data_IF_220413918077
#
_entry.id   IF_220413918077
#
_cell.length_a   1.000
_cell.length_b   1.000
_cell.length_c   1.000
_cell.angle_alpha   90.00
_cell.angle_beta   90.00
_cell.angle_gamma   90.00
#
_symmetry.space_group_name_H-M   'P 1'
#
loop_
_entity.id
_entity.type
_entity.pdbx_description
1 polymer ?
#
# COMPACT_ATOMS: atom_id res chain seq x y z
N UNK A 1 27.71 39.92 7.12
CA UNK A 1 28.04 38.79 7.40
C UNK A 1 27.07 37.99 6.50
N UNK A 2 28.70 37.15 6.01
CA UNK A 2 28.42 36.47 4.87
C UNK A 2 27.58 34.57 5.83
N UNK A 3 26.84 34.65 5.44
CA UNK A 3 26.24 33.27 5.63
C UNK A 3 27.72 32.03 5.14
N UNK A 4 27.81 31.34 5.59
CA UNK A 4 28.48 29.94 5.38
C UNK A 4 27.98 29.05 4.89
N UNK A 5 27.87 28.89 3.43
CA UNK A 5 26.92 27.83 2.54
C UNK A 5 27.77 27.13 2.64
N UNK A 6 27.32 26.31 3.18
CA UNK A 6 27.77 24.66 3.12
C UNK A 6 27.59 23.90 1.59
N UNK A 7 28.58 23.84 0.55
CA UNK A 7 28.44 23.36 -0.86
C UNK A 7 27.20 21.94 -0.84
N UNK A 8 26.76 21.89 -1.72
CA UNK A 8 25.77 20.57 -2.17
C UNK A 8 26.38 19.53 -2.09
N UNK A 9 28.11 19.66 -2.66
CA UNK A 9 28.65 18.38 -2.47
C UNK A 9 29.02 17.88 -1.29
N UNK A 10 29.69 19.07 -0.11
CA UNK A 10 29.39 18.28 1.41
C UNK A 10 28.19 17.67 2.23
N UNK A 11 27.07 18.26 1.87
CA UNK A 11 25.85 17.50 1.94
C UNK A 11 26.10 16.44 1.69
N UNK A 12 26.22 16.22 0.13
CA UNK A 12 26.21 14.84 -0.78
C UNK A 12 26.99 13.94 -0.11
N UNK A 13 28.47 14.37 0.35
CA UNK A 13 29.09 13.48 1.11
C UNK A 13 28.83 13.33 2.75
N UNK A 14 28.08 14.25 3.48
CA UNK A 14 27.40 13.35 4.65
C UNK A 14 26.09 12.21 4.02
N UNK A 15 25.90 12.83 3.53
CA UNK A 15 24.10 11.67 2.43
C UNK A 15 24.76 10.27 2.61
N UNK A 16 26.18 10.16 2.19
CA UNK A 16 26.75 8.82 2.13
C UNK A 16 26.70 7.95 3.16
N UNK A 17 26.25 8.78 4.51
CA UNK A 17 26.81 8.51 5.75
C UNK A 17 25.31 7.86 6.41
N UNK A 18 24.37 7.91 5.95
CA UNK A 18 23.02 8.12 6.37
C UNK A 18 22.03 7.29 5.69
N UNK A 19 21.16 6.55 7.07
CA UNK A 19 20.26 5.70 5.61
C UNK A 19 19.30 6.23 5.54
N UNK A 20 18.89 5.49 4.34
CA UNK A 20 17.87 5.66 3.13
C UNK A 20 16.37 6.69 4.02
N UNK A 21 15.85 5.74 5.23
CA UNK A 21 15.53 6.41 5.47
C UNK A 21 15.56 7.70 6.02
N UNK A 22 16.03 7.98 6.67
CA UNK A 22 16.67 9.10 7.40
C UNK A 22 17.16 10.61 6.74
N UNK A 23 17.55 9.87 5.31
CA UNK A 23 17.63 11.13 4.26
C UNK A 23 15.97 11.49 3.73
N UNK A 24 15.22 10.37 2.70
CA UNK A 24 13.82 11.14 2.44
C UNK A 24 13.30 10.43 3.65
N UNK A 25 13.16 10.60 4.65
CA UNK A 25 11.89 10.55 5.89
C UNK A 25 12.14 11.23 6.63
N UNK A 26 13.36 11.92 6.56
CA UNK A 26 13.85 13.12 7.59
C UNK A 26 14.80 14.14 6.90
N UNK A 27 15.61 14.04 6.28
CA UNK A 27 16.42 15.11 5.95
C UNK A 27 15.10 16.03 4.55
N UNK A 28 14.79 15.07 3.62
CA UNK A 28 14.16 15.71 2.65
C UNK A 28 13.15 16.81 2.94
N UNK A 29 12.39 15.91 3.77
CA UNK A 29 11.40 16.95 4.78
C UNK A 29 11.77 18.18 5.30
N UNK A 30 13.00 18.58 5.44
CA UNK A 30 13.67 19.69 6.40
C UNK A 30 13.31 21.30 5.50
N UNK A 31 13.31 21.23 4.13
CA UNK A 31 13.45 22.07 3.19
C UNK A 31 13.45 21.13 2.06
N UNK A 32 12.90 21.67 0.90
CA UNK A 32 12.79 22.29 -0.67
C UNK A 32 14.27 22.07 -1.21
N UNK A 33 14.99 22.67 -0.71
CA UNK A 33 16.95 22.46 -1.03
C UNK A 33 17.26 21.02 -0.86
N UNK A 34 17.37 21.02 0.54
CA UNK A 34 17.43 19.19 0.78
C UNK A 34 16.73 18.20 0.07
N UNK A 35 15.31 18.40 -0.10
CA UNK A 35 14.73 17.62 -0.92
C UNK A 35 15.28 17.59 -2.17
N UNK A 36 15.60 18.73 -3.22
CA UNK A 36 16.20 18.79 -4.21
C UNK A 36 17.78 17.91 -4.21
N UNK A 37 18.16 18.06 -2.76
CA UNK A 37 19.68 17.01 -2.98
C UNK A 37 19.56 15.95 -2.72
N UNK A 38 18.79 15.55 -1.85
CA UNK A 38 18.48 13.89 -1.26
C UNK A 38 17.71 13.46 -3.04
N UNK A 39 16.54 13.80 -3.41
CA UNK A 39 16.93 13.79 -5.09
C UNK A 39 17.76 13.32 -5.67
N UNK A 40 18.74 14.47 -5.47
CA UNK A 40 20.32 14.40 -6.38
C UNK A 40 20.81 13.00 -5.81
N UNK A 41 20.93 12.63 -4.62
CA UNK A 41 21.25 11.62 -3.98
C UNK A 41 21.25 10.48 -4.47
N UNK A 42 19.90 10.37 -4.60
CA UNK A 42 18.82 9.19 -4.76
C UNK A 42 18.88 8.84 -6.33
N UNK A 43 19.31 9.96 -7.45
CA UNK A 43 19.19 9.69 -8.65
C UNK A 43 20.79 9.10 -9.01
N UNK A 44 21.69 9.43 -8.26
CA UNK A 44 22.62 8.52 -8.49
C UNK A 44 23.05 7.25 -7.82
N UNK A 45 22.08 6.56 -7.21
CA UNK A 45 22.34 5.33 -6.40
C UNK A 45 20.90 4.81 -6.21
N UNK A 46 20.21 3.71 -6.68
CA UNK A 46 19.44 2.78 -6.64
C UNK A 46 18.65 2.43 -5.08
N UNK A 47 17.71 3.22 -4.81
CA UNK A 47 17.06 2.78 -3.72
C UNK A 47 15.99 2.01 -3.51
N UNK A 48 16.10 1.69 -2.35
CA UNK A 48 14.78 0.33 -1.75
C UNK A 48 14.65 1.02 -0.52
N UNK A 49 13.05 1.60 -0.44
CA UNK A 49 12.77 1.66 1.24
C UNK A 49 12.48 0.18 1.58
N UNK A 50 12.34 -0.48 0.89
CA UNK A 50 12.48 -1.81 0.96
C UNK A 50 10.48 -2.33 1.70
N UNK A 51 10.70 -2.62 2.50
CA UNK A 51 9.38 -3.00 3.61
C UNK A 51 9.36 -1.81 4.47
N UNK A 52 8.53 -1.00 4.58
CA UNK A 52 7.65 -0.59 5.92
C UNK A 52 6.70 -0.64 6.58
N UNK A 53 6.28 -1.24 7.92
CA UNK A 53 5.74 -1.62 8.72
C UNK A 53 5.46 -0.34 9.71
N UNK A 54 4.04 -0.11 9.24
CA UNK A 54 3.23 0.71 10.13
C UNK A 54 2.42 0.27 11.31
N UNK A 55 3.03 0.51 12.61
CA UNK A 55 2.00 0.03 14.25
C UNK A 55 1.91 0.84 14.61
N UNK A 56 1.25 0.53 16.00
CA UNK A 56 1.01 1.29 17.20
C UNK A 56 2.07 0.40 18.60
N UNK A 57 2.73 1.67 19.03
CA UNK A 57 3.67 0.70 20.45
C UNK A 57 2.74 1.53 21.55
N UNK A 58 2.86 0.84 22.15
CA UNK A 58 1.88 1.04 23.65
C UNK A 58 3.11 2.60 24.75
N UNK A 59 2.99 3.61 24.89
CA UNK A 59 3.58 4.39 25.56
C UNK A 59 3.71 3.99 27.52
N UNK A 60 4.58 4.51 28.17
CA UNK A 60 4.47 4.82 29.66
C UNK A 60 3.60 5.03 30.26
N UNK A 61 2.69 5.43 29.32
CA UNK A 61 1.37 5.96 30.44
C UNK A 61 0.10 4.99 29.62
N UNK A 62 0.67 3.84 28.74
CA UNK A 62 -0.66 3.04 28.07
C UNK A 62 -1.18 3.42 26.90
N UNK A 63 -1.14 4.73 26.11
CA UNK A 63 -1.20 5.55 25.34
C UNK A 63 -0.84 4.89 23.82
N UNK A 64 -1.79 4.36 22.97
CA UNK A 64 -1.11 3.99 21.29
C UNK A 64 -0.42 5.12 21.01
N UNK A 65 0.93 4.87 20.46
CA UNK A 65 1.89 6.42 19.58
C UNK A 65 1.88 5.17 18.33
N UNK A 66 1.98 5.41 17.38
CA UNK A 66 2.05 5.32 16.04
C UNK A 66 3.60 5.10 16.18
N UNK A 67 3.58 3.59 15.28
CA UNK A 67 5.05 3.44 15.16
C UNK A 67 5.66 3.06 13.98
N UNK A 68 6.68 3.17 13.21
CA UNK A 68 6.64 2.73 11.77
C UNK A 68 8.41 2.25 11.92
N UNK A 69 8.30 1.22 10.97
CA UNK A 69 10.01 0.11 11.75
C UNK A 69 10.42 -0.09 9.93
N UNK A 70 11.42 -0.78 9.74
CA UNK A 70 11.84 -1.52 8.73
C UNK A 70 11.28 -3.10 8.60
N UNK A 71 12.01 -3.84 7.88
CA UNK A 71 11.64 -5.38 8.43
C UNK A 71 12.41 -5.85 9.45
N UNK A 72 13.18 -5.46 9.71
CA UNK A 72 14.37 -6.15 11.16
C UNK A 72 13.86 -4.98 12.27
N UNK A 73 12.47 -4.57 12.22
CA UNK A 73 11.78 -3.90 13.14
C UNK A 73 12.34 -2.38 13.74
N UNK A 74 14.01 -2.11 12.96
CA UNK A 74 14.64 -0.74 13.02
C UNK A 74 13.40 0.51 13.17
N UNK A 75 13.24 1.02 13.98
CA UNK A 75 12.30 2.27 14.00
C UNK A 75 13.26 3.58 12.85
N UNK A 76 11.82 3.57 11.91
CA UNK A 76 12.09 4.94 10.92
C UNK A 76 11.54 6.52 11.11
N UNK A 77 12.78 6.84 10.66
CA UNK A 77 11.72 8.37 11.06
C UNK A 77 10.22 8.80 10.22
N UNK A 78 9.55 9.22 10.88
CA UNK A 78 7.75 9.56 10.13
C UNK A 78 7.94 10.67 9.05
N UNK A 79 7.69 10.71 8.09
CA UNK A 79 8.09 12.11 6.98
C UNK A 79 6.17 12.75 7.91
N UNK A 80 6.45 13.82 8.01
CA UNK A 80 6.45 14.90 8.64
C UNK A 80 5.44 15.79 7.22
N UNK A 81 6.05 15.72 5.85
CA UNK A 81 5.50 16.49 4.92
C UNK A 81 5.11 15.46 3.55
N UNK A 82 4.69 15.66 2.36
CA UNK A 82 4.82 14.88 1.40
C UNK A 82 6.03 13.89 0.82
N UNK A 83 5.85 12.96 0.65
CA UNK A 83 7.21 12.22 0.07
C UNK A 83 7.45 12.71 -1.32
N UNK A 84 8.05 12.77 -1.64
CA UNK A 84 8.83 13.15 -3.30
C UNK A 84 8.36 11.91 -3.92
N UNK A 85 7.97 12.17 -4.99
CA UNK A 85 7.30 11.61 -6.31
C UNK A 85 8.43 10.48 -6.44
N UNK A 86 9.56 10.71 -6.26
CA UNK A 86 10.72 10.02 -7.00
C UNK A 86 11.48 8.81 -6.35
N UNK A 87 10.87 8.59 -5.38
CA UNK A 87 11.41 7.65 -4.12
C UNK A 87 11.22 6.22 -5.01
N UNK A 88 11.95 5.82 -5.25
CA UNK A 88 12.48 4.06 -6.27
C UNK A 88 12.36 2.73 -5.34
N UNK A 89 12.25 1.94 -5.66
CA UNK A 89 12.44 0.55 -4.91
C UNK A 89 11.55 0.48 -3.75
N UNK A 90 10.68 1.05 -3.39
CA UNK A 90 9.31 0.69 -2.79
C UNK A 90 9.12 -0.79 -2.73
N UNK A 91 9.17 -1.50 -1.53
CA UNK A 91 8.66 -2.72 -2.08
C UNK A 91 7.03 -3.37 -1.61
N UNK A 92 7.12 -2.51 -0.34
CA UNK A 92 5.97 -3.58 0.70
C UNK A 92 5.83 -2.60 1.93
N UNK A 93 4.38 -2.07 1.73
CA UNK A 93 3.58 -1.47 3.05
C UNK A 93 2.99 -2.51 4.12
N UNK A 94 3.24 -2.57 5.35
CA UNK A 94 2.12 -3.57 5.87
C UNK A 94 1.86 -2.55 7.26
N UNK A 95 0.49 -2.47 7.18
CA UNK A 95 -0.05 -1.12 7.88
C UNK A 95 -0.77 -2.56 9.16
N UNK A 96 -0.45 -2.34 10.77
CA UNK A 96 -0.80 -3.49 11.71
C UNK A 96 -2.21 -2.82 12.75
N UNK A 97 -1.93 -1.48 12.30
CA UNK A 97 -2.81 -0.74 12.98
C UNK A 97 -3.33 0.37 12.63
N UNK A 98 -4.71 1.01 12.68
CA UNK A 98 -5.59 2.17 11.71
C UNK A 98 -6.13 2.71 12.67
N UNK A 99 -6.22 4.13 12.57
CA UNK A 99 -6.68 5.00 13.41
C UNK A 99 -6.63 6.36 12.55
N UNK A 100 -7.77 7.31 12.96
CA UNK A 100 -6.94 8.85 11.92
C UNK A 100 -5.64 9.17 11.87
N UNK A 101 -4.52 9.16 12.83
CA UNK A 101 -3.30 9.33 12.75
C UNK A 101 -2.61 8.78 11.69
N UNK A 102 -2.57 7.04 11.85
CA UNK A 102 -2.52 6.81 10.46
C UNK A 102 -2.68 7.01 9.07
N UNK A 103 -4.39 7.32 9.00
CA UNK A 103 -4.61 7.82 7.75
C UNK A 103 -4.10 9.36 7.52
N UNK A 104 -3.75 10.21 8.08
CA UNK A 104 -3.45 11.28 7.89
C UNK A 104 -1.67 11.20 7.44
N UNK A 105 -1.32 10.09 8.35
CA UNK A 105 0.22 9.48 7.91
C UNK A 105 0.42 8.80 6.48
N UNK A 106 -0.61 8.15 6.20
CA UNK A 106 -1.08 6.88 4.68
C UNK A 106 -1.11 8.30 3.68
N UNK A 107 -1.20 9.85 4.01
CA UNK A 107 -1.84 10.63 2.84
C UNK A 107 -0.47 10.91 2.45
N UNK A 108 0.83 10.93 3.01
CA UNK A 108 2.07 11.73 2.87
C UNK A 108 2.99 10.39 1.90
N UNK A 109 1.85 9.16 1.32
CA UNK A 109 2.13 8.19 0.71
C UNK A 109 1.60 8.47 -0.65
N UNK A 110 0.53 9.52 -0.82
CA UNK A 110 0.02 9.39 -1.95
C UNK A 110 0.50 9.59 -3.21
N UNK A 111 1.47 10.31 -3.48
CA UNK A 111 2.23 10.63 -4.73
C UNK A 111 3.13 9.02 -4.94
N UNK A 112 2.95 7.82 -4.53
CA UNK A 112 3.87 6.78 -4.68
C UNK A 112 1.87 5.73 -5.16
N UNK A 113 1.24 5.73 -3.93
CA UNK A 113 0.24 5.01 -4.72
C UNK A 113 -0.06 5.70 -6.05
N UNK A 114 0.11 6.90 -6.50
CA UNK A 114 0.00 7.32 -7.57
C UNK A 114 0.68 7.17 -8.58
N UNK A 115 1.85 6.40 -8.28
CA UNK A 115 3.27 6.28 -9.88
C UNK A 115 3.26 4.88 -9.76
N UNK A 116 2.75 4.05 -8.99
CA UNK A 116 2.99 1.97 -9.80
C UNK A 116 1.49 1.48 -9.08
N UNK A 117 2.08 0.32 -10.00
CA UNK A 117 0.73 -0.25 -9.81
C UNK A 117 0.63 -0.97 -8.07
N UNK A 118 -0.11 -1.53 -7.69
CA UNK A 118 -0.69 -2.12 -6.03
C UNK A 118 -0.87 -3.04 -6.63
N UNK A 119 -0.50 -4.06 -5.29
CA UNK A 119 -0.76 -5.53 -4.85
C UNK A 119 -1.39 -4.73 -3.87
N UNK A 120 -2.84 -5.34 -3.53
CA UNK A 120 -3.67 -4.90 -2.05
C UNK A 120 -4.00 -6.34 -1.16
N UNK A 121 -3.57 -6.56 -0.55
CA UNK A 121 -3.85 -7.53 0.29
C UNK A 121 -4.87 -6.68 1.44
N UNK A 122 -5.98 -7.41 2.22
CA UNK A 122 -6.45 -7.56 3.49
C UNK A 122 -6.11 -8.68 4.40
N UNK A 123 -6.03 -8.62 5.49
CA UNK A 123 -5.83 -9.54 6.39
C UNK A 123 -6.25 -8.87 7.68
N UNK A 124 -7.77 -9.51 7.74
CA UNK A 124 -8.28 -9.12 9.28
C UNK A 124 -8.84 -10.30 9.87
N UNK A 125 -8.08 -10.80 11.26
CA UNK A 125 -8.27 -12.01 11.98
C UNK A 125 -9.68 -12.05 12.56
N UNK A 126 -10.48 -10.64 12.87
CA UNK A 126 -11.62 -10.27 13.03
C UNK A 126 -12.56 -9.74 12.14
N UNK A 127 -13.77 -10.62 12.19
CA UNK A 127 -15.04 -9.72 11.71
C UNK A 127 -15.53 -8.74 12.21
N UNK A 128 -14.80 -7.31 11.59
CA UNK A 128 -14.65 -5.84 12.11
C UNK A 128 -15.17 -4.95 10.98
N UNK A 129 -16.56 -4.96 10.62
CA UNK A 129 -16.89 -4.22 9.53
C UNK A 129 -17.07 -3.16 9.78
N UNK A 130 -17.00 -2.26 11.11
CA UNK A 130 -16.08 -0.88 11.45
C UNK A 130 -14.78 -0.58 10.83
N UNK A 131 -14.09 -1.29 10.67
CA UNK A 131 -13.03 -1.31 10.91
C UNK A 131 -12.63 -1.21 9.21
N UNK A 132 -13.14 -2.23 8.43
CA UNK A 132 -13.33 -2.64 7.05
C UNK A 132 -14.12 -1.63 6.20
N UNK A 133 -14.87 -0.72 7.03
CA UNK A 133 -15.59 0.39 6.53
C UNK A 133 -14.67 2.06 6.54
N UNK A 134 -14.14 1.93 7.54
CA UNK A 134 -13.06 2.67 7.70
C UNK A 134 -11.92 2.93 7.04
N UNK A 135 -11.59 1.61 6.45
CA UNK A 135 -10.23 1.55 5.18
C UNK A 135 -10.79 1.73 4.40
N UNK A 136 -11.94 1.00 3.46
CA UNK A 136 -12.47 1.86 2.59
C UNK A 136 -13.01 2.76 2.22
N UNK A 137 -13.25 3.61 3.24
CA UNK A 137 -13.96 5.14 2.82
C UNK A 137 -12.51 5.91 3.16
N UNK A 138 -11.47 5.46 3.83
CA UNK A 138 -10.11 6.73 3.95
C UNK A 138 -9.06 6.58 3.24
N UNK A 139 -8.91 4.95 2.80
CA UNK A 139 -7.58 4.25 1.94
C UNK A 139 -7.87 4.46 0.87
N UNK A 140 -9.13 3.64 0.02
CA UNK A 140 -9.37 2.82 -0.97
C UNK A 140 -9.52 4.06 -2.04
N UNK A 141 -9.79 5.25 -1.76
CA UNK A 141 -9.92 6.49 -2.88
C UNK A 141 -8.44 6.67 -3.32
N UNK A 142 -7.40 6.30 -2.37
CA UNK A 142 -6.24 6.69 -2.51
C UNK A 142 -5.70 5.43 -3.57
N UNK A 143 -5.95 4.45 -3.76
CA UNK A 143 -5.26 3.39 -4.04
C UNK A 143 -5.94 2.71 -5.50
N UNK A 144 -7.30 2.20 -5.06
CA UNK A 144 -8.19 1.45 -5.73
C UNK A 144 -7.23 1.40 -7.99
N UNK A 145 -7.55 3.29 -8.07
CA UNK A 145 -7.44 3.53 -9.15
C UNK A 145 -5.83 2.79 -9.87
N UNK A 146 -4.93 2.63 -8.95
CA UNK A 146 -3.35 1.71 -9.11
C UNK A 146 -3.32 0.43 -8.62
N UNK A 147 -4.69 -0.10 -8.25
CA UNK A 147 -4.91 -1.43 -8.13
C UNK A 147 -4.93 -2.49 -9.39
N UNK A 148 -3.87 -3.34 -9.38
CA UNK A 148 -3.45 -4.02 -10.24
C UNK A 148 -3.43 -6.07 -9.83
N UNK A 149 -3.88 -6.33 -8.31
CA UNK A 149 -3.49 -7.36 -8.16
C UNK A 149 -4.44 -7.05 -6.60
N UNK A 150 -5.47 -8.24 -6.25
CA UNK A 150 -5.94 -8.17 -5.03
C UNK A 150 -5.88 -9.65 -4.35
N UNK A 151 -5.48 -9.80 -3.14
CA UNK A 151 -5.48 -11.13 -2.45
C UNK A 151 -6.27 -11.46 -1.24
N UNK A 152 -7.28 -12.07 -0.89
CA UNK A 152 -8.68 -11.43 -0.29
C UNK A 152 -9.28 -12.87 -0.29
N UNK A 153 -9.51 -13.03 0.95
CA UNK A 153 -10.77 -14.26 1.61
C UNK A 153 -12.10 -13.39 0.56
N UNK A 154 -12.60 -15.17 0.61
CA UNK A 154 -14.24 -14.56 -0.15
C UNK A 154 -14.90 -14.25 1.28
N UNK A 155 -14.96 -14.14 2.69
CA UNK A 155 -15.40 -13.35 3.57
C UNK A 155 -15.11 -12.01 3.30
N UNK A 156 -13.80 -11.86 3.69
CA UNK A 156 -13.48 -9.77 2.99
C UNK A 156 -14.01 -9.50 2.11
N UNK A 157 -13.97 -9.86 0.72
CA UNK A 157 -14.58 -9.74 -0.97
C UNK A 157 -16.39 -9.87 0.04
N UNK A 158 -16.73 -10.55 0.13
CA UNK A 158 -18.09 -10.14 0.89
C UNK A 158 -18.77 -9.09 1.74
N UNK A 159 -17.63 -9.09 2.33
CA UNK A 159 -18.15 -7.65 3.63
C UNK A 159 -17.41 -6.23 2.98
N UNK A 160 -16.58 -6.48 2.20
CA UNK A 160 -16.33 -5.15 1.29
C UNK A 160 -17.39 -4.88 0.13
N UNK A 161 -17.71 -5.70 0.01
CA UNK A 161 -18.57 -5.33 -1.01
C UNK A 161 -20.37 -4.71 -0.37
N UNK A 162 -20.28 -4.96 0.99
CA UNK A 162 -21.55 -4.18 1.79
C UNK A 162 -20.96 -2.97 1.73
N UNK A 163 -20.17 -2.12 1.68
CA UNK A 163 -19.33 -0.46 1.53
C UNK A 163 -19.02 -0.75 -0.05
N UNK A 164 -18.42 -1.10 -0.84
CA UNK A 164 -18.58 -0.55 -2.09
C UNK A 164 -18.55 -1.75 -2.87
N UNK A 165 -19.76 -1.44 -3.96
CA UNK A 165 -20.49 -3.28 -4.26
C UNK A 165 -19.69 -3.41 -5.38
N UNK A 166 -19.28 -2.47 -5.96
CA UNK A 166 -18.21 -2.20 -7.40
C UNK A 166 -16.89 -2.53 -7.16
N UNK A 167 -16.13 -2.82 -5.88
CA UNK A 167 -14.85 -2.73 -5.68
C UNK A 167 -13.95 -3.51 -6.56
N UNK A 168 -14.69 -4.71 -7.59
CA UNK A 168 -13.46 -4.84 -8.62
C UNK A 168 -13.25 -4.36 -9.92
N UNK A 169 -14.46 -3.70 -10.15
CA UNK A 169 -14.92 -2.53 -11.47
C UNK A 169 -14.53 -1.47 -10.88
N UNK A 170 -14.16 -0.82 -9.82
CA UNK A 170 -13.42 -0.04 -9.45
C UNK A 170 -12.30 0.26 -9.67
N UNK A 171 -11.46 -1.13 -9.73
CA UNK A 171 -9.97 -0.89 -10.04
C UNK A 171 -9.70 -0.90 -11.37
N UNK A 172 -9.46 0.29 -12.23
CA UNK A 172 -9.51 -0.18 -13.58
C UNK A 172 -7.94 -0.57 -14.11
N UNK A 173 -7.47 -1.27 -13.42
CA UNK A 173 -5.80 -1.76 -14.11
C UNK A 173 -6.00 -3.27 -13.10
N UNK A 174 -6.86 -3.73 -12.27
CA UNK A 174 -6.98 -4.93 -11.91
C UNK A 174 -6.62 -6.23 -12.75
N UNK A 175 -6.26 -6.93 -12.80
CA UNK A 175 -5.74 -7.91 -13.41
C UNK A 175 -6.05 -8.93 -12.50
N UNK A 176 -5.48 -9.02 -11.74
CA UNK A 176 -5.43 -10.46 -10.75
C UNK A 176 -6.45 -10.03 -9.50
N UNK A 177 -6.97 -11.25 -9.14
CA UNK A 177 -7.82 -11.60 -8.24
C UNK A 177 -7.06 -13.13 -7.61
N UNK A 178 -6.71 -13.14 -6.08
CA UNK A 178 -6.97 -14.43 -5.79
C UNK A 178 -7.20 -14.36 -4.47
N UNK A 179 -8.43 -15.29 -4.36
CA UNK A 179 -8.91 -15.71 -3.02
C UNK A 179 -8.26 -16.83 -2.55
N UNK A 180 -7.70 -17.02 -0.76
CA UNK A 180 -7.35 -18.01 0.06
C UNK A 180 -8.82 -18.36 0.15
N UNK A 181 -8.62 -19.79 0.70
CA UNK A 181 -9.71 -20.16 1.13
C UNK A 181 -11.00 -19.92 0.93
N UNK A 182 -11.25 -19.85 -0.21
CA UNK A 182 -12.47 -20.08 -1.59
C UNK A 182 -13.06 -21.76 -1.46
N UNK A 183 -13.94 -21.68 -0.73
CA UNK A 183 -14.43 -23.11 -1.24
C UNK A 183 -15.25 -23.53 -2.18
N UNK A 184 -16.03 -22.42 -2.30
CA UNK A 184 -17.39 -22.31 -3.57
C UNK A 184 -17.37 -21.23 -4.45
N UNK A 185 -16.14 -20.30 -4.79
CA UNK A 185 -16.50 -18.98 -5.22
C UNK A 185 -16.79 -18.93 -6.85
N UNK A 186 -18.60 -19.42 -7.29
CA UNK A 186 -18.14 -19.70 -8.37
C UNK A 186 -18.64 -18.13 -9.51
N UNK A 187 -18.82 -18.32 -10.70
CA UNK A 187 -19.80 -16.69 -11.34
C UNK A 187 -20.69 -17.13 -11.78
N UNK A 188 -21.18 -15.76 -11.35
CA UNK A 188 -23.35 -16.34 -11.19
C UNK A 188 -23.27 -15.54 -12.27
N UNK A 189 -25.10 -15.29 -13.18
CA UNK A 189 -25.34 -14.77 -14.37
C UNK A 189 -26.47 -14.22 -14.06
N UNK A 190 -27.07 -13.10 -14.12
CA UNK A 190 -26.30 -11.80 -15.25
C UNK A 190 -25.09 -11.34 -14.65
N UNK A 191 -24.27 -10.69 -15.08
CA UNK A 191 -23.20 -10.07 -14.83
C UNK A 191 -23.63 -8.61 -14.34
N UNK A 192 -23.36 -8.66 -12.56
CA UNK A 192 -23.83 -7.47 -12.10
C UNK A 192 -22.36 -7.24 -10.75
N UNK A 193 -22.53 -5.71 -10.40
CA UNK A 193 -22.13 -5.00 -9.63
C UNK A 193 -22.27 -4.83 -8.57
N UNK A 194 -24.21 -4.40 -9.16
CA UNK A 194 -24.93 -3.48 -8.57
C UNK A 194 -25.10 -3.71 -6.64
N UNK A 195 -25.59 -3.00 -5.58
CA UNK A 195 -25.30 -3.69 -4.26
C UNK A 195 -26.81 -4.31 -4.05
N UNK A 196 -27.13 -5.24 -4.34
CA UNK A 196 -27.92 -6.27 -4.59
C UNK A 196 -27.55 -7.42 -5.17
N UNK A 197 -26.52 -7.10 -6.19
CA UNK A 197 -25.72 -8.29 -6.80
C UNK A 197 -24.81 -9.81 -5.89
N UNK A 198 -24.95 -10.14 -6.35
CA UNK A 198 -24.37 -11.20 -5.49
C UNK A 198 -23.23 -11.38 -5.99
N UNK A 199 -21.81 -12.29 -5.05
CA UNK A 199 -20.34 -12.29 -5.08
C UNK A 199 -20.17 -12.64 -6.16
N UNK A 200 -20.86 -13.84 -6.87
CA UNK A 200 -20.39 -14.52 -8.09
C UNK A 200 -20.96 -13.60 -9.58
N UNK A 201 -22.15 -13.13 -9.70
CA UNK A 201 -22.35 -11.80 -10.11
C UNK A 201 -21.05 -10.22 -10.58
N UNK A 202 -21.00 -10.57 -8.81
CA UNK A 202 -20.02 -9.43 -9.27
C UNK A 202 -18.44 -9.74 -9.88
N UNK A 203 -17.64 -10.62 -9.42
CA UNK A 203 -17.02 -11.50 -9.87
C UNK A 203 -17.04 -12.13 -11.86
N UNK A 204 -17.91 -12.40 -11.81
CA UNK A 204 -18.72 -12.30 -13.49
C UNK A 204 -18.78 -11.41 -13.79
N UNK A 205 -18.96 -10.13 -13.72
CA UNK A 205 -18.92 -8.78 -14.04
C UNK A 205 -17.82 -8.45 -14.35
N UNK A 206 -16.59 -8.73 -13.14
CA UNK A 206 -15.38 -7.94 -14.05
C UNK A 206 -14.34 -8.63 -14.50
N UNK A 207 -14.29 -10.36 -14.64
CA UNK A 207 -13.91 -11.38 -15.08
C UNK A 207 -14.20 -11.58 -16.84
N UNK A 208 -15.40 -10.86 -17.28
CA UNK A 208 -15.73 -10.92 -18.36
C UNK A 208 -15.74 -9.68 -19.01
N UNK A 209 -15.82 -8.41 -18.43
CA UNK A 209 -15.48 -7.13 -18.83
C UNK A 209 -13.45 -7.03 -19.71
N UNK A 210 -13.64 -6.56 -20.48
CA UNK A 210 -12.38 -6.78 -21.24
C UNK A 210 -11.77 -5.57 -20.19
N UNK A 211 -10.55 -5.27 -20.45
CA UNK A 211 -9.31 -4.04 -20.63
C UNK A 211 -9.21 -3.63 -21.59
N UNK A 212 -8.75 -2.43 -22.11
CA UNK A 212 -8.26 -1.87 -22.92
C UNK A 212 -7.01 -2.28 -23.76
N UNK A 213 -6.08 -3.51 -23.02
CA UNK A 213 -4.98 -3.42 -23.91
C UNK A 213 -5.29 -5.23 -23.93
N UNK A 214 -6.40 -5.92 -23.93
CA UNK A 214 -6.42 -6.99 -24.14
C UNK A 214 -5.95 -8.05 -23.33
N UNK A 215 -5.54 -7.88 -22.43
CA UNK A 215 -4.66 -8.83 -21.53
C UNK A 215 -5.81 -9.73 -20.83
N UNK A 216 -5.51 -11.06 -20.58
CA UNK A 216 -6.65 -11.46 -19.84
C UNK A 216 -6.67 -11.27 -18.37
N UNK A 217 -7.88 -11.21 -17.60
CA UNK A 217 -7.85 -11.07 -16.03
C UNK A 217 -7.80 -12.84 -15.97
N UNK A 218 -7.23 -12.27 -14.62
CA UNK A 218 -6.61 -13.98 -13.96
C UNK A 218 -7.21 -13.98 -12.84
N UNK A 219 -8.17 -14.74 -12.47
CA UNK A 219 -8.93 -15.42 -11.30
C UNK A 219 -8.44 -16.42 -10.51
N UNK A 220 -7.92 -16.92 -9.43
CA UNK A 220 -7.29 -18.00 -8.95
C UNK A 220 -7.76 -18.44 -7.64
N UNK A 221 -7.94 -19.33 -7.49
CA UNK A 221 -8.37 -19.70 -5.73
C UNK A 221 -7.44 -20.91 -5.31
N UNK A 222 -7.17 -20.87 -3.79
CA UNK A 222 -6.78 -22.07 -3.09
C UNK A 222 -6.41 -21.39 -1.83
N UNK A 223 -5.71 -22.95 -1.34
CA UNK A 223 -5.09 -23.13 0.27
C UNK A 223 -3.86 -22.44 -0.19
N UNK A 224 -3.70 -21.34 0.39
CA UNK A 224 -2.50 -20.95 0.24
C UNK A 224 -1.43 -21.43 2.17
N UNK A 225 -0.37 -22.24 1.54
CA UNK A 225 0.57 -22.64 2.61
C UNK A 225 1.14 -21.09 2.83
N UNK A 226 0.89 -20.39 3.86
CA UNK A 226 1.97 -19.44 4.47
C UNK A 226 2.90 -19.66 4.31
N UNK A 227 3.85 -19.95 3.08
CA UNK A 227 5.54 -20.24 3.03
C UNK A 227 6.38 -18.98 3.25
N UNK A 228 5.78 -17.63 3.51
CA UNK A 228 6.48 -16.54 3.44
C UNK A 228 7.03 -15.94 2.29
N UNK A 229 7.22 -16.62 0.86
CA UNK A 229 7.90 -16.74 -0.19
C UNK A 229 7.10 -16.54 -1.49
N UNK A 230 6.79 -15.39 -2.03
CA UNK A 230 5.85 -14.96 -3.02
C UNK A 230 6.41 -15.47 -4.09
N UNK A 231 5.38 -15.55 -5.62
CA UNK A 231 5.99 -15.77 -6.65
C UNK A 231 6.97 -14.81 -6.95
N UNK A 232 7.99 -15.22 -7.68
CA UNK A 232 9.12 -14.07 -8.11
C UNK A 232 8.78 -13.10 -8.93
N UNK A 233 9.37 -12.27 -8.73
CA UNK A 233 9.28 -10.81 -9.67
C UNK A 233 7.51 -10.66 -10.80
N UNK A 234 7.15 -9.61 -10.42
CA UNK A 234 6.57 -8.73 -10.70
C UNK A 234 6.87 -7.11 -10.07
N UNK A 235 7.34 -6.18 -10.98
CA UNK A 235 8.02 -5.06 -10.10
C UNK A 235 7.17 -4.03 -9.86
N UNK A 236 5.82 -4.60 -8.72
CA UNK A 236 4.38 -3.87 -8.82
C UNK A 236 4.81 -3.82 -7.24
N UNK A 237 4.42 -2.48 -6.20
CA UNK A 237 4.39 -1.95 -4.94
C UNK A 237 3.06 -2.88 -4.60
N UNK A 238 3.93 -3.22 -3.29
CA UNK A 238 2.59 -3.97 -2.06
C UNK A 238 2.31 -3.63 -1.34
N UNK A 239 1.06 -2.86 -1.04
CA UNK A 239 0.28 -2.64 0.52
C UNK A 239 -0.52 -3.97 0.69
N UNK A 240 0.11 -4.33 1.96
CA UNK A 240 -0.76 -5.05 2.69
C UNK A 240 -1.20 -4.59 4.31
N UNK A 241 -2.77 -4.23 4.36
CA UNK A 241 -3.06 -3.98 5.54
C UNK A 241 -3.66 -5.55 6.37
N UNK A 242 -2.31 -5.65 7.29
CA UNK A 242 -2.63 -6.77 8.55
C UNK A 242 -2.85 -6.18 9.86
N UNK A 243 -4.52 -6.70 9.74
CA UNK A 243 -4.95 -6.05 11.12
C UNK A 243 -5.11 -6.75 12.33
N UNK A 244 -4.17 -7.14 13.27
CA UNK A 244 -4.51 -8.10 14.71
C UNK A 244 -5.33 -8.00 15.72
#
# INVERSE_FOLDING_TARGET
MGANFISADCWLAVFNLLAPSQLGLGIALISHRFDCYVDEHFKTRKWALGVIRIGSKIDGNGTKELEMANYDGKQLPMPQVQLARKITGFQHIEISYIDSNVIAFIHHFRPLFASCPINFGIYTMMNNDSILEFILRNIWPMIARNICWMDLSADEFHRMRKFVPAILSDCPLLRVVFFYMAVDFFTEFPVDDSAMASDGQAMAKWLFTPLPDDVPKVFNYGLKEYDGNWPLKIEAFKAVITIN
#
